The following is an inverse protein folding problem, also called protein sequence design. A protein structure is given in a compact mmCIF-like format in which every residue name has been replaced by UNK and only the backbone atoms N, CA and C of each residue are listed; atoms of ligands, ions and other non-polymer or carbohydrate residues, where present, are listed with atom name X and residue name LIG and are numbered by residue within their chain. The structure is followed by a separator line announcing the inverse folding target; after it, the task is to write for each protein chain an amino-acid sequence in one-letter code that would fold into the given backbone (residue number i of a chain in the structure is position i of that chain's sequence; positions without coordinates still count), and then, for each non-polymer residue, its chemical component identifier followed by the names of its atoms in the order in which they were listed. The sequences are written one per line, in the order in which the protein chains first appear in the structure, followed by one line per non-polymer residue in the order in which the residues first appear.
data_IF_961883157672
#
_entry.id   IF_961883157672
#
_cell.length_a   1.000
_cell.length_b   1.000
_cell.length_c   1.000
_cell.angle_alpha   90.00
_cell.angle_beta   90.00
_cell.angle_gamma   90.00
#
_symmetry.space_group_name_H-M   'P 1'
#
loop_
_entity.id
_entity.type
_entity.pdbx_description
1 polymer ?
#
# COMPACT_ATOMS: atom_id res chain seq x y z
N UNK A 1 5.28 -14.51 12.05
CA UNK A 1 4.77 -13.28 12.01
C UNK A 1 5.23 -13.16 10.30
N UNK A 2 4.24 -12.95 9.36
CA UNK A 2 4.01 -13.24 8.23
C UNK A 2 5.37 -11.64 7.65
N UNK A 3 6.57 -11.39 7.72
CA UNK A 3 7.14 -10.32 7.35
C UNK A 3 6.21 -9.31 6.19
N UNK A 4 5.56 -10.00 5.44
CA UNK A 4 4.54 -9.26 4.24
C UNK A 4 3.29 -8.62 4.80
N UNK A 5 3.13 -8.92 5.50
CA UNK A 5 1.60 -8.77 6.35
C UNK A 5 1.37 -7.10 6.58
N UNK A 6 2.70 -6.29 6.89
CA UNK A 6 2.99 -4.83 7.24
C UNK A 6 2.75 -4.22 6.20
N UNK A 7 3.57 -4.44 4.83
CA UNK A 7 3.40 -3.67 3.44
C UNK A 7 1.83 -3.75 3.12
N UNK A 8 1.06 -4.51 2.88
CA UNK A 8 -0.03 -4.82 2.65
C UNK A 8 -1.30 -3.79 3.97
N UNK A 9 -1.04 -4.17 4.68
CA UNK A 9 -1.97 -3.52 6.13
C UNK A 9 -2.02 -1.85 5.84
N UNK A 10 -0.36 -1.60 5.45
CA UNK A 10 -0.05 0.29 6.08
C UNK A 10 -0.12 0.22 4.26
N UNK A 11 -0.18 0.07 3.31
CA UNK A 11 -0.53 0.79 1.97
C UNK A 11 -1.42 1.24 2.06
N UNK A 12 -1.72 2.75 1.54
CA UNK A 12 -2.84 3.38 1.18
C UNK A 12 -2.82 4.88 1.04
N UNK A 13 -3.26 5.55 1.52
CA UNK A 13 -3.21 7.48 1.96
C UNK A 13 -2.57 8.03 2.67
N UNK A 14 -1.20 8.66 2.40
CA UNK A 14 0.11 9.14 3.83
C UNK A 14 -0.93 10.35 3.68
N UNK A 15 -1.41 11.27 2.61
CA UNK A 15 -1.85 12.47 2.74
C UNK A 15 -2.40 12.66 1.36
N UNK A 16 -3.81 13.69 1.81
CA UNK A 16 -4.59 14.09 0.76
C UNK A 16 -4.21 13.78 -0.97
N UNK A 17 -4.46 12.93 -0.89
CA UNK A 17 -4.01 12.59 -2.65
C UNK A 17 -2.65 11.72 -3.25
N UNK A 18 -1.83 11.70 -1.93
CA UNK A 18 -0.67 10.56 -2.07
C UNK A 18 -0.93 9.15 -1.30
N UNK A 19 -0.68 8.73 -2.25
CA UNK A 19 -1.04 6.95 -1.63
C UNK A 19 0.69 5.99 -2.20
N UNK A 20 0.72 5.33 -0.78
CA UNK A 20 1.89 4.32 -0.88
C UNK A 20 1.65 3.44 -1.19
N UNK A 21 2.31 2.04 -1.65
CA UNK A 21 2.37 0.79 -1.73
C UNK A 21 3.51 -0.13 -1.94
N UNK A 22 3.82 -1.13 -2.04
CA UNK A 22 4.78 -2.14 -2.43
C UNK A 22 6.51 -1.80 -1.32
N UNK A 23 7.62 -1.13 -1.37
CA UNK A 23 8.75 -0.97 -0.52
C UNK A 23 8.95 0.42 0.01
N UNK A 24 7.90 1.45 -0.80
CA UNK A 24 7.84 2.77 -0.41
C UNK A 24 7.10 2.55 1.03
N UNK A 25 6.49 1.63 1.30
CA UNK A 25 5.35 1.55 2.70
C UNK A 25 6.39 1.20 4.02
N UNK A 26 7.53 0.68 3.23
CA UNK A 26 8.20 0.23 4.60
C UNK A 26 8.93 1.02 4.59
N UNK A 27 9.91 2.31 4.02
CA UNK A 27 10.37 3.57 4.54
C UNK A 27 9.65 4.59 5.39
N UNK A 28 7.96 4.47 5.06
CA UNK A 28 7.76 5.60 5.51
C UNK A 28 6.51 5.11 6.70
N UNK A 29 6.43 3.81 7.23
CA UNK A 29 6.45 3.14 8.65
C UNK A 29 7.04 2.19 9.51
N UNK A 30 8.45 2.26 8.67
CA UNK A 30 10.17 2.15 9.55
C UNK A 30 9.23 -0.03 9.47
N UNK A 31 9.24 -0.51 8.81
CA UNK A 31 8.90 -1.99 9.00
C UNK A 31 10.03 -2.49 7.90
N UNK A 32 10.52 -3.98 8.45
CA UNK A 32 11.44 -4.22 7.97
C UNK A 32 11.35 -4.65 6.63
N UNK A 33 13.06 -5.11 6.16
CA UNK A 33 13.00 -4.61 4.91
C UNK A 33 12.33 -6.62 4.34
N UNK A 34 11.75 -6.73 3.52
CA UNK A 34 11.26 -8.50 2.64
C UNK A 34 12.30 -8.33 2.03
N UNK A 35 12.74 -9.83 2.22
CA UNK A 35 13.49 -10.43 1.12
C UNK A 35 12.66 -10.83 -0.41
N UNK A 36 13.47 -11.47 -1.27
CA UNK A 36 12.88 -11.92 -3.11
C UNK A 36 11.24 -12.37 -2.62
N UNK A 37 10.59 -11.07 -1.60
CA UNK A 37 9.01 -11.81 -1.87
C UNK A 37 8.14 -10.86 -2.54
N UNK A 38 7.18 -11.14 -3.16
CA UNK A 38 6.89 -10.88 -4.36
C UNK A 38 5.26 -10.50 -4.11
N UNK A 39 4.50 -11.40 -3.25
CA UNK A 39 3.29 -12.01 -3.39
C UNK A 39 2.27 -10.58 -2.02
N UNK A 40 3.21 -9.81 -1.23
CA UNK A 40 2.47 -8.60 -0.66
C UNK A 40 3.06 -7.68 -1.33
N UNK A 41 3.93 -7.68 -1.91
CA UNK A 41 4.04 -6.19 -3.28
C UNK A 41 2.79 -6.08 -3.81
N UNK A 42 2.31 -7.04 -4.83
CA UNK A 42 1.10 -7.14 -5.41
C UNK A 42 -0.03 -6.83 -4.61
N UNK A 43 -0.08 -7.47 -3.81
CA UNK A 43 -1.18 -6.83 -3.12
C UNK A 43 -1.23 -5.51 -2.13
N UNK A 44 -0.51 -5.01 -1.84
CA UNK A 44 -0.16 -3.82 -1.76
C UNK A 44 -0.81 -2.64 -2.46
N UNK A 45 -0.18 -3.02 -3.82
CA UNK A 45 -0.70 -1.99 -4.86
C UNK A 45 -1.80 -2.22 -5.68
N UNK A 46 -2.15 -3.98 -5.61
CA UNK A 46 -4.09 -4.21 -5.27
C UNK A 46 -4.38 -3.38 -4.46
N UNK A 47 -4.42 -3.18 -3.29
CA UNK A 47 -5.28 -2.40 -2.73
C UNK A 47 -5.30 -0.55 -2.65
N UNK A 48 -3.74 -0.11 -3.15
CA UNK A 48 -3.84 1.27 -3.34
C UNK A 48 -4.53 1.99 -4.68
N UNK A 49 -4.33 0.84 -5.29
CA UNK A 49 -5.40 0.90 -6.93
C UNK A 49 -6.47 0.86 -6.37
N UNK A 50 -7.38 -0.22 -5.21
CA UNK A 50 -9.04 0.07 -5.21
C UNK A 50 -9.29 1.50 -4.14
N UNK A 51 -8.17 1.96 -3.33
CA UNK A 51 -8.45 3.08 -2.59
C UNK A 51 -8.94 4.34 -3.82
N UNK A 52 -7.43 4.35 -4.43
CA UNK A 52 -7.90 5.38 -5.64
C UNK A 52 -8.89 5.53 -6.65
N UNK A 53 -9.45 4.59 -7.02
CA UNK A 53 -10.50 4.12 -7.56
C UNK A 53 -11.62 4.31 -6.88
N UNK A 54 -11.87 3.89 -5.80
CA UNK A 54 -13.10 4.24 -5.05
C UNK A 54 -13.20 5.53 -4.42
N UNK A 55 -11.43 6.68 -4.06
CA UNK A 55 -11.85 8.14 -4.13
C UNK A 55 -12.64 8.89 -5.40
N UNK A 56 -11.80 8.05 -6.56
CA UNK A 56 -11.98 9.11 -7.88
C UNK A 56 -13.46 8.70 -8.36
N UNK A 57 -13.91 7.33 -7.48
CA UNK A 57 -15.50 7.51 -7.80
C UNK A 57 -16.51 8.69 -7.34
N UNK A 58 -16.22 8.59 -6.07
CA UNK A 58 -16.82 9.39 -4.94
C UNK A 58 -16.72 11.02 -5.26
N UNK A 59 -15.33 11.21 -6.00
CA UNK A 59 -15.23 12.50 -6.59
C UNK A 59 -16.26 12.99 -7.60
N UNK A 60 -16.86 11.94 -8.30
CA UNK A 60 -17.63 12.42 -9.27
C UNK A 60 -18.91 12.72 -9.51
N UNK A 61 -19.34 12.76 -8.12
CA UNK A 61 -20.92 13.19 -8.03
C UNK A 61 -21.07 14.18 -7.35
#
# INVERSE_FOLDING_TARGET
MDVEAGVVSKAGEIFPGLYVAGMSVCSVYNLPRMGPIFGGMLKSGQKAAQLITKKLKSSKS
#
